data_IF_173868331342
#
_entry.id   IF_173868331342
#
_cell.length_a   1.000
_cell.length_b   1.000
_cell.length_c   1.000
_cell.angle_alpha   90.00
_cell.angle_beta   90.00
_cell.angle_gamma   90.00
#
_symmetry.space_group_name_H-M   'P 1'
#
loop_
_entity.id
_entity.type
_entity.pdbx_description
1 polymer ?
#
# COMPACT_ATOMS: atom_id res chain seq x y z
N UNK A 1 50.69 37.67 29.11
CA UNK A 1 49.53 37.57 27.60
C UNK A 1 48.69 36.79 26.95
N UNK A 2 49.38 35.24 26.29
CA UNK A 2 48.90 34.48 25.83
C UNK A 2 47.50 33.94 26.71
N UNK A 3 47.55 33.91 28.13
CA UNK A 3 46.55 33.22 28.74
C UNK A 3 45.33 34.16 29.16
N UNK A 4 45.01 35.67 28.29
CA UNK A 4 44.00 36.67 28.41
C UNK A 4 43.55 35.86 27.10
N UNK A 5 43.87 35.96 25.91
CA UNK A 5 43.43 35.78 25.25
C UNK A 5 42.79 34.44 24.57
N UNK A 6 43.22 33.45 25.47
CA UNK A 6 42.61 31.99 25.55
C UNK A 6 41.40 32.04 26.05
N UNK A 7 41.51 32.75 27.24
CA UNK A 7 40.05 33.30 28.46
C UNK A 7 39.22 33.44 27.42
N UNK A 8 39.61 34.96 26.84
CA UNK A 8 38.48 35.45 25.93
C UNK A 8 37.94 34.59 24.89
N UNK A 9 38.79 33.81 24.14
CA UNK A 9 38.35 32.75 23.43
C UNK A 9 37.67 31.36 23.99
N UNK A 10 37.55 31.15 24.90
CA UNK A 10 36.67 29.98 25.61
C UNK A 10 35.06 30.79 26.10
N UNK A 11 35.63 32.11 26.60
CA UNK A 11 34.04 32.62 27.08
C UNK A 11 33.47 32.95 25.51
N UNK A 12 33.89 33.65 24.32
CA UNK A 12 33.14 33.44 23.11
C UNK A 12 32.68 32.28 22.44
N UNK A 13 33.37 31.34 22.73
CA UNK A 13 33.00 30.08 22.26
C UNK A 13 31.88 29.22 23.23
N UNK A 14 32.07 29.59 24.59
CA UNK A 14 30.68 29.16 25.58
C UNK A 14 29.11 29.93 24.94
N UNK A 15 29.69 31.20 24.84
CA UNK A 15 28.62 32.25 24.54
C UNK A 15 27.85 31.89 23.24
N UNK A 16 28.72 31.54 22.28
CA UNK A 16 28.01 30.58 21.12
C UNK A 16 26.91 29.62 20.92
N UNK A 17 28.61 28.53 22.18
CA UNK A 17 27.00 27.75 22.12
C UNK A 17 26.10 27.52 22.98
N UNK A 18 26.28 28.56 24.25
CA UNK A 18 24.18 28.66 24.79
C UNK A 18 23.56 29.25 23.87
N UNK A 19 24.17 30.35 22.98
CA UNK A 19 23.30 31.41 22.19
C UNK A 19 22.69 30.13 20.86
N UNK A 20 23.69 29.36 20.34
CA UNK A 20 23.06 28.09 19.39
C UNK A 20 21.96 27.25 19.89
N UNK A 21 22.41 27.12 21.17
CA UNK A 21 21.02 25.88 22.23
C UNK A 21 19.62 26.77 22.71
N UNK A 22 19.73 28.25 22.84
CA UNK A 22 18.60 29.24 22.46
C UNK A 22 17.88 29.22 21.53
N UNK A 23 18.61 29.64 20.35
CA UNK A 23 17.65 29.37 18.96
C UNK A 23 17.44 28.29 18.59
N UNK A 24 18.13 27.62 18.73
CA UNK A 24 17.60 26.12 18.54
C UNK A 24 16.26 25.88 19.22
N UNK A 25 16.18 26.29 20.32
CA UNK A 25 14.95 26.17 21.27
C UNK A 25 13.69 26.81 21.17
N UNK A 26 14.11 27.76 20.57
CA UNK A 26 12.84 29.24 20.17
C UNK A 26 12.44 28.18 18.83
N UNK A 27 13.18 28.08 17.75
CA UNK A 27 12.87 27.74 16.54
C UNK A 27 12.43 26.30 16.88
N UNK A 28 12.72 25.15 17.55
CA UNK A 28 12.53 23.95 17.60
C UNK A 28 10.95 23.53 17.04
N UNK A 29 9.82 24.07 17.34
CA UNK A 29 8.82 23.74 16.92
C UNK A 29 8.52 24.41 15.68
N UNK A 30 8.56 25.37 15.48
CA UNK A 30 8.17 25.87 13.99
C UNK A 30 9.44 25.08 12.66
N UNK A 31 10.55 24.59 12.87
CA UNK A 31 11.24 24.03 12.09
C UNK A 31 10.97 22.42 12.41
N UNK A 32 11.28 22.14 13.39
CA UNK A 32 10.33 20.17 13.60
C UNK A 32 9.02 20.04 13.25
N UNK A 33 8.37 20.75 13.27
CA UNK A 33 6.60 20.53 13.60
C UNK A 33 6.48 19.71 15.19
N UNK A 34 7.11 19.53 15.81
CA UNK A 34 6.99 19.22 17.48
C UNK A 34 7.40 20.01 18.45
N UNK A 35 6.59 19.82 19.62
CA UNK A 35 7.40 20.68 20.97
C UNK A 35 8.49 19.77 21.18
N UNK A 36 9.13 20.74 21.38
CA UNK A 36 10.80 20.09 22.18
C UNK A 36 10.76 19.50 23.80
N UNK A 37 10.97 18.33 23.98
CA UNK A 37 10.75 17.39 25.06
C UNK A 37 11.70 16.14 24.77
N UNK A 38 12.67 16.11 26.46
CA UNK A 38 14.11 15.45 26.44
C UNK A 38 13.79 13.93 26.26
N UNK A 39 12.92 13.94 26.88
CA UNK A 39 12.18 12.12 27.12
C UNK A 39 11.74 11.61 25.78
N UNK A 40 10.86 12.45 25.11
CA UNK A 40 10.08 12.41 23.92
C UNK A 40 11.02 12.03 22.73
N UNK A 41 11.99 12.94 22.88
CA UNK A 41 12.64 13.01 21.37
C UNK A 41 14.33 11.74 22.23
N UNK A 42 14.79 11.37 23.56
CA UNK A 42 15.35 9.99 23.41
C UNK A 42 14.99 8.87 22.99
N UNK A 43 13.74 8.98 23.62
CA UNK A 43 12.51 8.38 22.74
C UNK A 43 12.44 7.77 21.49
N UNK A 44 12.04 8.79 21.20
CA UNK A 44 11.57 8.78 19.47
C UNK A 44 12.92 8.17 19.00
N UNK A 45 14.16 8.73 18.98
CA UNK A 45 15.21 8.35 18.72
C UNK A 45 16.02 7.29 19.10
N UNK A 46 15.22 6.56 20.05
CA UNK A 46 16.42 5.18 20.51
C UNK A 46 15.25 4.14 19.61
N UNK A 47 14.02 4.45 19.35
CA UNK A 47 13.05 3.92 18.59
C UNK A 47 13.84 3.63 16.81
N UNK A 48 13.92 4.61 16.44
CA UNK A 48 14.12 4.95 15.46
C UNK A 48 15.55 4.52 15.34
N UNK A 49 17.04 4.13 15.81
CA UNK A 49 18.29 3.94 15.92
C UNK A 49 17.57 2.28 15.99
N UNK A 50 16.81 1.86 16.66
CA UNK A 50 16.31 0.56 16.79
C UNK A 50 15.81 0.04 15.47
N UNK A 51 14.97 0.61 15.00
CA UNK A 51 14.23 0.49 13.51
C UNK A 51 15.13 0.38 12.61
N UNK A 52 16.40 1.31 12.40
CA UNK A 52 17.31 1.25 11.08
C UNK A 52 18.53 0.08 11.49
N UNK A 53 18.79 -0.34 12.69
CA UNK A 53 19.61 -1.54 13.14
C UNK A 53 18.68 -2.48 12.84
N UNK A 54 17.12 -2.63 12.75
CA UNK A 54 16.71 -4.37 12.75
C UNK A 54 16.75 -4.41 10.94
N UNK A 55 16.97 -3.01 9.96
CA UNK A 55 16.75 -2.70 9.07
C UNK A 55 18.49 -3.16 8.01
N UNK A 56 19.34 -3.22 8.94
CA UNK A 56 20.92 -3.34 8.16
C UNK A 56 21.08 -4.22 8.67
N UNK A 57 20.83 -4.65 9.83
CA UNK A 57 21.12 -5.96 10.49
C UNK A 57 20.79 -7.14 9.82
N UNK A 58 19.59 -7.34 9.62
CA UNK A 58 18.67 -8.78 9.18
C UNK A 58 19.49 -9.43 8.41
N UNK A 59 20.53 -10.04 8.16
CA UNK A 59 21.60 -10.56 6.87
C UNK A 59 20.45 -12.06 6.53
N UNK A 60 19.91 -12.47 7.76
CA UNK A 60 19.42 -14.47 7.47
C UNK A 60 17.78 -14.55 6.98
N UNK A 61 17.43 -13.02 7.19
CA UNK A 61 16.14 -12.83 6.90
C UNK A 61 16.17 -11.61 5.65
N UNK A 62 16.03 -12.06 3.86
CA UNK A 62 16.11 -11.00 3.36
C UNK A 62 14.47 -10.41 3.54
N UNK A 63 14.70 -9.13 3.66
CA UNK A 63 13.63 -7.42 3.69
C UNK A 63 12.69 -7.95 2.94
N UNK A 64 13.07 -8.41 1.37
CA UNK A 64 11.99 -8.47 0.77
C UNK A 64 11.31 -8.88 0.67
N UNK A 65 9.84 -8.03 1.25
CA UNK A 65 8.25 -8.10 1.19
C UNK A 65 7.63 -8.77 0.31
N UNK A 66 8.40 -9.57 -0.93
CA UNK A 66 7.81 -10.44 -2.42
C UNK A 66 8.77 -11.32 -2.50
N UNK A 67 7.76 -12.31 -2.98
CA UNK A 67 8.73 -13.53 -3.37
C UNK A 67 7.80 -13.68 -4.68
N UNK A 68 8.62 -14.44 -5.64
CA UNK A 68 7.45 -14.97 -7.19
C UNK A 68 6.81 -16.04 -6.20
N UNK A 69 5.63 -16.26 -7.01
CA UNK A 69 4.45 -16.98 -7.11
C UNK A 69 3.52 -17.62 -8.01
N UNK A 70 4.22 -19.12 -8.83
CA UNK A 70 4.18 -19.58 -9.94
C UNK A 70 2.83 -19.32 -10.50
N UNK A 71 1.65 -19.15 -10.19
CA UNK A 71 0.46 -18.75 -10.30
C UNK A 71 -0.01 -17.46 -10.16
N UNK A 72 0.15 -16.45 -9.68
CA UNK A 72 0.12 -15.40 -8.89
C UNK A 72 0.72 -14.30 -9.49
N UNK A 73 2.31 -14.35 -9.93
CA UNK A 73 3.02 -13.51 -9.93
C UNK A 73 3.97 -13.22 -8.62
N UNK A 74 3.80 -13.16 -7.84
CA UNK A 74 3.99 -12.81 -6.63
C UNK A 74 3.57 -12.64 -5.61
N UNK A 75 3.99 -13.28 -4.44
CA UNK A 75 3.08 -13.09 -2.91
C UNK A 75 4.26 -12.63 -2.16
N UNK A 76 3.69 -12.42 -0.56
CA UNK A 76 4.49 -11.78 0.66
C UNK A 76 5.80 -13.28 0.75
N UNK A 77 6.92 -13.06 1.22
CA UNK A 77 7.43 -13.74 1.59
C UNK A 77 6.75 -14.20 3.04
N UNK A 78 6.37 -15.80 3.59
CA UNK A 78 5.67 -16.29 4.88
C UNK A 78 6.48 -15.63 5.80
N UNK A 79 6.22 -15.20 7.12
CA UNK A 79 6.56 -14.84 8.12
C UNK A 79 7.39 -13.94 8.29
N UNK A 80 7.52 -12.81 7.69
CA UNK A 80 7.55 -11.83 7.34
C UNK A 80 6.56 -10.27 7.73
N UNK A 81 7.03 -9.50 8.99
CA UNK A 81 6.07 -8.32 8.89
C UNK A 81 6.08 -7.42 8.48
N UNK A 82 5.09 -6.82 7.43
CA UNK A 82 4.67 -5.68 6.95
C UNK A 82 3.65 -5.05 7.37
N UNK A 83 3.99 -3.67 7.63
CA UNK A 83 3.00 -2.31 7.58
C UNK A 83 2.26 -2.81 8.92
N UNK A 84 3.02 -3.27 10.01
CA UNK A 84 2.35 -3.85 11.17
C UNK A 84 2.59 -4.97 12.00
N UNK A 85 2.63 -5.53 12.80
CA UNK A 85 2.36 -6.72 13.83
C UNK A 85 2.03 -8.39 12.76
N UNK A 86 1.74 -8.09 11.45
CA UNK A 86 1.20 -9.06 11.19
C UNK A 86 1.56 -9.99 10.13
N UNK A 87 2.19 -11.16 10.65
CA UNK A 87 3.04 -11.72 9.43
C UNK A 87 2.15 -12.05 7.82
N UNK A 88 3.02 -12.39 6.76
CA UNK A 88 2.29 -13.35 6.02
C UNK A 88 2.03 -14.97 6.30
N UNK A 89 0.81 -15.33 5.75
CA UNK A 89 0.58 -16.20 5.74
C UNK A 89 1.24 -17.66 5.56
N UNK A 90 1.33 -18.61 4.91
CA UNK A 90 1.70 -19.63 3.78
C UNK A 90 1.29 -19.81 2.71
N UNK A 91 0.54 -18.94 2.21
CA UNK A 91 -0.40 -18.29 0.97
C UNK A 91 0.48 -16.92 0.52
N UNK A 92 1.16 -16.77 1.19
CA UNK A 92 1.81 -15.01 1.28
C UNK A 92 0.85 -13.83 0.88
N UNK A 93 0.11 -13.70 2.05
CA UNK A 93 -0.96 -12.69 2.10
C UNK A 93 -1.37 -12.38 3.62
N UNK A 94 -1.70 -11.43 3.88
CA UNK A 94 -1.75 -11.32 5.61
C UNK A 94 -3.68 -11.40 5.94
N UNK A 95 -3.10 -12.49 6.88
CA UNK A 95 -4.01 -12.40 7.45
C UNK A 95 -5.15 -11.25 8.29
N UNK A 96 -6.14 -10.78 8.04
CA UNK A 96 -6.82 -10.05 8.81
C UNK A 96 -7.54 -9.94 10.39
N UNK A 97 -7.55 -11.31 10.16
CA UNK A 97 -8.09 -12.05 11.72
C UNK A 97 -7.33 -13.05 12.35
N UNK A 98 -6.38 -13.40 11.55
CA UNK A 98 -5.89 -14.73 12.34
C UNK A 98 -6.12 -16.20 11.90
N UNK A 99 -7.35 -16.04 11.44
CA UNK A 99 -8.01 -17.28 10.61
C UNK A 99 -6.68 -18.27 9.40
N UNK A 100 -7.29 -19.52 9.89
CA UNK A 100 -6.29 -20.46 9.48
C UNK A 100 -6.46 -20.74 7.66
N UNK A 101 -5.00 -20.61 6.79
CA UNK A 101 -5.76 -20.81 5.88
C UNK A 101 -4.83 -22.51 5.52
N UNK A 102 -5.92 -23.69 4.34
CA UNK A 102 -6.63 -23.12 3.80
C UNK A 102 -8.42 -22.80 5.06
N UNK A 103 -9.09 -21.82 4.84
CA UNK A 103 -10.27 -21.71 5.63
C UNK A 103 -10.98 -22.83 5.43
N UNK A 104 -11.94 -23.50 6.39
CA UNK A 104 -12.99 -24.49 6.53
C UNK A 104 -13.82 -24.04 7.19
N UNK A 105 -14.84 -24.01 6.60
CA UNK A 105 -16.34 -23.53 7.01
C UNK A 105 -17.06 -24.05 8.11
N UNK A 106 -17.44 -23.33 8.92
CA UNK A 106 -18.27 -23.81 10.23
C UNK A 106 -19.81 -23.80 10.12
N UNK A 107 -20.50 -24.30 10.27
CA UNK A 107 -22.20 -24.60 10.31
C UNK A 107 -22.91 -23.22 9.82
N UNK A 108 -22.09 -21.99 10.86
CA UNK A 108 -22.84 -20.91 10.89
C UNK A 108 -22.43 -19.25 10.29
N UNK A 109 -20.68 -20.33 9.80
CA UNK A 109 -20.18 -19.00 8.93
C UNK A 109 -21.03 -18.52 7.62
N UNK A 110 -20.77 -17.11 7.46
CA UNK A 110 -20.94 -16.51 6.30
C UNK A 110 -19.27 -16.14 5.42
N UNK A 111 -18.58 -17.06 4.53
CA UNK A 111 -17.34 -17.03 4.21
C UNK A 111 -17.23 -16.10 3.10
N UNK A 112 -16.41 -14.93 3.25
CA UNK A 112 -16.49 -14.39 1.82
C UNK A 112 -14.90 -13.56 1.39
N UNK A 113 -14.66 -14.40 0.28
CA UNK A 113 -13.24 -14.44 0.09
C UNK A 113 -13.14 -12.73 -0.79
N UNK A 114 -12.17 -11.92 -0.14
CA UNK A 114 -11.89 -10.54 -0.62
C UNK A 114 -10.53 -10.61 -1.70
N UNK A 115 -11.17 -10.49 -2.67
CA UNK A 115 -9.82 -10.11 -3.88
C UNK A 115 -9.75 -8.89 -4.17
N UNK A 116 -8.62 -8.50 -4.98
CA UNK A 116 -7.66 -6.88 -5.12
C UNK A 116 -6.73 -7.08 -5.00
N UNK A 117 -6.82 -5.61 -5.08
CA UNK A 117 -5.42 -4.87 -4.81
C UNK A 117 -5.21 -4.30 -3.31
N UNK A 118 -4.34 -3.21 -2.97
CA UNK A 118 -4.05 -2.68 -1.35
C UNK A 118 -5.09 -2.23 -0.72
N UNK A 119 -6.08 -1.87 -1.22
CA UNK A 119 -7.57 -1.33 -0.79
C UNK A 119 -8.58 -2.49 -0.06
N UNK A 120 -8.82 -3.89 -1.00
CA UNK A 120 -9.10 -4.78 -0.77
C UNK A 120 -8.37 -5.58 0.91
N UNK A 121 -6.79 -5.31 0.42
CA UNK A 121 -6.54 -6.12 1.84
C UNK A 121 -6.48 -5.17 3.01
N UNK A 122 -6.62 -3.79 2.57
CA UNK A 122 -6.99 -3.02 3.84
C UNK A 122 -8.44 -3.22 4.25
N UNK A 123 -9.62 -3.31 3.48
CA UNK A 123 -10.86 -3.64 3.82
C UNK A 123 -11.04 -4.86 4.38
N UNK A 124 -10.22 -6.02 4.63
CA UNK A 124 -9.80 -7.06 5.37
C UNK A 124 -9.72 -6.59 6.75
N UNK A 125 -8.43 -6.11 6.84
CA UNK A 125 -7.98 -5.23 7.79
C UNK A 125 -8.21 -4.56 8.89
N UNK A 126 -9.19 -3.67 8.34
CA UNK A 126 -10.14 -2.34 8.71
C UNK A 126 -11.83 -2.25 8.69
N UNK A 127 -12.46 -2.96 7.40
CA UNK A 127 -13.71 -2.85 7.34
C UNK A 127 -14.42 -4.20 7.95
N UNK A 128 -13.73 -5.05 8.17
CA UNK A 128 -13.94 -6.47 8.75
C UNK A 128 -15.01 -6.33 10.00
N UNK A 129 -14.73 -5.50 11.36
CA UNK A 129 -15.74 -4.96 12.18
C UNK A 129 -16.50 -4.15 11.99
N UNK A 130 -16.71 -3.23 11.24
CA UNK A 130 -18.03 -2.50 10.68
C UNK A 130 -18.82 -3.26 10.02
N UNK A 131 -18.40 -4.00 8.41
CA UNK A 131 -19.25 -4.79 7.70
C UNK A 131 -19.60 -5.75 8.66
N UNK A 132 -19.46 -6.95 9.92
CA UNK A 132 -20.29 -7.73 10.93
C UNK A 132 -21.22 -6.95 11.66
N UNK A 133 -20.36 -5.64 12.36
CA UNK A 133 -21.31 -5.13 12.91
C UNK A 133 -22.78 -4.79 12.13
N UNK A 134 -22.90 -4.03 11.17
CA UNK A 134 -23.56 -3.66 10.48
C UNK A 134 -25.11 -4.54 9.72
N UNK A 135 -24.01 -5.83 9.64
CA UNK A 135 -24.83 -6.88 9.34
C UNK A 135 -25.88 -7.40 9.46
N UNK A 136 -25.05 -7.82 11.29
CA UNK A 136 -25.45 -8.33 12.75
C UNK A 136 -26.97 -7.34 12.73
N UNK A 137 -26.59 -6.06 13.02
CA UNK A 137 -27.25 -4.86 12.82
C UNK A 137 -29.17 -4.72 12.48
N UNK A 138 -28.48 -5.41 11.21
CA UNK A 138 -29.60 -5.12 9.75
C UNK A 138 -29.77 -6.78 10.48
N UNK A 139 -30.03 -7.95 10.95
CA UNK A 139 -30.46 -9.00 10.50
C UNK A 139 -30.06 -10.35 10.49
N UNK A 140 -28.64 -10.03 9.22
CA UNK A 140 -28.10 -11.13 8.96
C UNK A 140 -27.24 -12.24 10.03
N UNK A 141 -28.06 -12.82 10.68
CA UNK A 141 -27.72 -14.20 11.41
C UNK A 141 -26.71 -15.36 10.73
N UNK A 142 -25.58 -14.87 10.52
CA UNK A 142 -24.23 -15.50 10.57
C UNK A 142 -22.79 -14.84 10.82
N UNK A 143 -21.92 -15.84 10.81
CA UNK A 143 -20.94 -15.51 11.33
C UNK A 143 -19.99 -14.92 10.42
N UNK A 144 -20.21 -13.61 9.84
CA UNK A 144 -19.61 -13.17 8.85
C UNK A 144 -17.84 -13.04 8.35
N UNK A 145 -17.35 -13.79 7.51
CA UNK A 145 -15.83 -14.15 7.99
C UNK A 145 -14.79 -13.28 6.66
N UNK A 146 -14.36 -13.02 6.58
CA UNK A 146 -13.52 -12.12 5.52
C UNK A 146 -12.08 -12.85 5.42
N UNK A 147 -11.69 -13.49 4.29
CA UNK A 147 -10.78 -13.56 4.12
C UNK A 147 -9.80 -13.44 2.99
N UNK A 148 -8.85 -13.00 3.68
CA UNK A 148 -8.15 -11.80 2.18
C UNK A 148 -7.21 -12.95 1.38
N UNK A 149 -7.41 -12.59 0.12
CA UNK A 149 -6.40 -13.10 -1.23
C UNK A 149 -6.12 -11.87 -1.85
N UNK A 150 -6.11 -11.08 -1.17
CA UNK A 150 -5.75 -9.44 -1.83
C UNK A 150 -4.43 -9.09 -1.20
N UNK A 151 -3.35 -8.35 -2.54
CA UNK A 151 -2.43 -8.10 -2.14
C UNK A 151 -1.95 -6.38 -2.73
N UNK A 152 -1.06 -5.84 -2.19
CA UNK A 152 -0.69 -4.33 -2.40
C UNK A 152 -0.24 -4.65 -3.98
N UNK A 153 -0.34 -4.25 -5.13
CA UNK A 153 -0.01 -3.94 -6.74
C UNK A 153 -0.46 -5.01 -7.34
N UNK A 154 -1.89 -5.46 -6.49
CA UNK A 154 -2.15 -6.51 -7.26
C UNK A 154 -3.33 -6.02 -8.69
N UNK A 155 -3.17 -6.60 -9.40
CA UNK A 155 -4.78 -6.24 -10.82
C UNK A 155 -5.17 -7.43 -11.64
N UNK A 156 -6.22 -7.29 -12.44
CA UNK A 156 -6.19 -8.39 -13.03
C UNK A 156 -4.95 -8.87 -14.46
N UNK A 157 -5.07 -10.38 -14.25
CA UNK A 157 -5.53 -11.71 -13.72
C UNK A 157 -5.28 -12.18 -12.55
N UNK A 158 -4.57 -11.16 -11.53
CA UNK A 158 -3.85 -11.84 -10.07
C UNK A 158 -5.16 -12.26 -9.03
N UNK A 159 -6.04 -11.57 -9.17
CA UNK A 159 -7.52 -11.99 -8.25
C UNK A 159 -7.84 -12.74 -8.77
N UNK A 160 -8.56 -12.89 -10.23
CA UNK A 160 -8.42 -14.36 -10.84
C UNK A 160 -7.96 -15.86 -10.73
N UNK A 161 -6.71 -15.51 -10.70
CA UNK A 161 -5.87 -16.55 -10.50
C UNK A 161 -5.87 -17.01 -9.14
N UNK A 162 -5.66 -16.40 -8.32
CA UNK A 162 -5.46 -16.27 -6.90
C UNK A 162 -6.94 -17.21 -6.17
N UNK A 163 -8.23 -16.88 -6.74
CA UNK A 163 -9.48 -17.20 -6.43
C UNK A 163 -9.35 -18.97 -6.55
N UNK A 164 -9.10 -19.22 -7.82
CA UNK A 164 -9.05 -20.52 -8.34
C UNK A 164 -7.67 -20.98 -7.59
N UNK A 165 -6.42 -20.88 -7.21
CA UNK A 165 -5.34 -21.34 -6.41
C UNK A 165 -6.27 -21.67 -5.14
N UNK A 166 -6.98 -20.94 -4.56
CA UNK A 166 -7.79 -21.07 -3.21
C UNK A 166 -8.80 -21.67 -3.34
N UNK A 167 -9.75 -22.07 -4.17
CA UNK A 167 -10.48 -22.98 -4.47
C UNK A 167 -9.77 -23.79 -4.81
N UNK A 168 -9.03 -24.51 -5.18
CA UNK A 168 -8.24 -25.79 -5.36
C UNK A 168 -7.18 -26.15 -4.22
N UNK A 169 -6.97 -25.61 -3.14
CA UNK A 169 -6.14 -25.67 -2.06
C UNK A 169 -7.27 -25.96 -1.16
N UNK A 170 -8.60 -26.18 -1.50
CA UNK A 170 -9.51 -26.38 -0.51
C UNK A 170 -10.54 -25.54 0.40
N UNK A 171 -9.71 -24.08 0.28
CA UNK A 171 -10.73 -23.04 0.93
C UNK A 171 -12.55 -23.29 0.49
N UNK A 172 -13.11 -23.09 1.78
CA UNK A 172 -14.60 -23.06 1.46
C UNK A 172 -15.43 -21.41 1.42
N UNK A 173 -15.88 -20.94 0.72
CA UNK A 173 -16.65 -20.04 0.69
C UNK A 173 -17.74 -20.14 0.59
N UNK A 174 -18.62 -18.78 1.13
CA UNK A 174 -20.15 -18.24 0.44
C UNK A 174 -19.84 -17.01 -0.67
N UNK A 175 -19.04 -16.48 -0.67
CA UNK A 175 -19.17 -15.35 -1.36
C UNK A 175 -17.79 -14.99 -1.80
N UNK A 176 -17.65 -14.06 -3.00
CA UNK A 176 -16.14 -13.78 -3.81
C UNK A 176 -16.61 -11.91 -3.48
N UNK A 177 -15.75 -10.93 -2.78
CA UNK A 177 -15.75 -9.74 -2.56
C UNK A 177 -14.74 -9.10 -3.77
N UNK A 178 -14.98 -9.13 -4.78
CA UNK A 178 -13.60 -8.31 -5.74
C UNK A 178 -13.78 -6.55 -5.70
N UNK A 179 -12.74 -5.88 -5.15
CA UNK A 179 -12.12 -4.26 -4.82
C UNK A 179 -11.19 -4.30 -5.71
N UNK A 180 -11.05 -3.69 -7.11
CA UNK A 180 -10.81 -3.38 -7.62
C UNK A 180 -10.86 -1.82 -8.34
N UNK A 181 -9.73 -1.61 -9.40
CA UNK A 181 -9.66 -0.74 -10.52
C UNK A 181 -8.52 -0.04 -10.45
N UNK A 182 -8.26 0.86 -9.28
CA UNK A 182 -6.96 1.80 -9.65
C UNK A 182 -5.66 0.95 -9.51
N UNK A 183 -5.67 -0.28 -9.21
CA UNK A 183 -4.17 -0.86 -9.89
C UNK A 183 -4.40 -1.16 -11.19
N UNK A 184 -5.49 -1.70 -11.38
CA UNK A 184 -5.86 -2.50 -12.60
C UNK A 184 -5.94 -1.19 -14.07
N UNK A 185 -5.87 -0.09 -13.39
CA UNK A 185 -5.94 0.55 -14.70
C UNK A 185 -4.51 1.08 -13.91
N UNK A 186 -4.02 1.90 -13.03
CA UNK A 186 -2.63 2.74 -13.38
C UNK A 186 -1.08 1.52 -13.42
N UNK A 187 -1.85 0.17 -13.13
CA UNK A 187 -0.61 -0.72 -13.09
C UNK A 187 -0.57 -1.50 -14.00
N UNK A 188 -1.47 -1.55 -14.72
CA UNK A 188 -1.57 -2.38 -16.24
C UNK A 188 -1.25 -1.16 -17.35
N UNK A 189 -1.97 0.62 -17.35
CA UNK A 189 -1.21 1.06 -18.32
C UNK A 189 0.08 1.52 -17.75
N UNK A 190 0.38 0.83 -16.74
CA UNK A 190 1.94 1.78 -16.76
C UNK A 190 2.87 0.14 -17.35
N UNK A 191 2.25 -1.18 -17.40
CA UNK A 191 2.99 -1.81 -17.92
C UNK A 191 3.25 -1.75 -19.66
N UNK A 192 2.30 -1.17 -19.97
CA UNK A 192 1.94 -0.92 -21.64
C UNK A 192 3.38 0.39 -21.64
N UNK A 193 2.96 1.03 -20.71
CA UNK A 193 4.09 2.57 -20.89
C UNK A 193 5.78 1.94 -20.96
N UNK A 194 5.47 0.61 -20.40
CA UNK A 194 6.89 0.42 -19.99
C UNK A 194 7.26 -1.26 -21.03
N UNK A 195 6.27 -1.44 -21.87
CA UNK A 195 6.75 -2.72 -23.13
C UNK A 195 6.87 -4.05 -22.09
N UNK A 196 5.57 -3.97 -20.71
CA UNK A 196 5.61 -5.24 -20.15
C UNK A 196 4.25 -5.80 -20.69
N UNK A 197 3.64 -6.41 -20.70
CA UNK A 197 2.60 -7.03 -21.15
C UNK A 197 1.40 -6.43 -19.79
N UNK A 198 0.20 -6.22 -20.68
CA UNK A 198 -0.59 -5.74 -19.29
C UNK A 198 -1.23 -6.52 -18.35
N UNK A 199 -1.15 -8.04 -19.14
CA UNK A 199 -1.36 -9.01 -18.14
C UNK A 199 -0.44 -9.74 -17.21
N UNK A 200 0.79 -9.58 -17.49
CA UNK A 200 1.31 -10.07 -16.77
C UNK A 200 1.71 -8.90 -15.35
N UNK A 201 2.07 -9.27 -14.45
CA UNK A 201 2.31 -8.47 -13.09
C UNK A 201 2.78 -7.20 -13.53
N UNK A 202 2.42 -6.59 -12.22
CA UNK A 202 2.89 -4.98 -12.27
C UNK A 202 4.41 -5.15 -11.90
N UNK A 203 4.80 -4.28 -13.29
CA UNK A 203 6.27 -4.34 -13.33
C UNK A 203 6.55 -3.28 -11.91
N UNK A 204 5.99 -2.68 -11.70
CA UNK A 204 6.41 -1.80 -10.40
C UNK A 204 6.63 -2.16 -9.42
N UNK A 205 6.35 -3.86 -8.96
CA UNK A 205 6.46 -4.74 -8.51
C UNK A 205 7.51 -5.91 -8.15
N UNK A 206 7.28 -6.55 -9.86
CA UNK A 206 8.11 -7.65 -10.26
C UNK A 206 9.80 -6.84 -10.46
N UNK A 207 9.75 -5.96 -11.10
CA UNK A 207 10.93 -5.74 -11.63
C UNK A 207 12.06 -5.80 -10.92
N UNK A 208 12.65 -5.34 -9.71
CA UNK A 208 13.57 -5.83 -9.23
C UNK A 208 13.71 -7.31 -8.86
N UNK A 209 12.62 -7.71 -8.14
CA UNK A 209 12.77 -9.20 -7.80
C UNK A 209 13.18 -10.13 -9.14
N UNK A 210 12.78 -9.60 -10.09
CA UNK A 210 13.41 -9.95 -12.08
C UNK A 210 14.33 -9.80 -11.58
N UNK A 211 14.92 -8.91 -11.30
CA UNK A 211 16.57 -8.88 -11.23
C UNK A 211 17.75 -9.84 -10.78
N UNK A 212 16.85 -9.65 -9.45
CA UNK A 212 17.02 -10.72 -8.13
C UNK A 212 17.58 -11.76 -8.77
N UNK A 213 16.38 -12.62 -9.23
CA UNK A 213 16.26 -13.53 -9.79
C UNK A 213 17.14 -14.46 -10.71
N UNK A 214 17.44 -12.97 -11.91
CA UNK A 214 17.78 -13.52 -13.35
C UNK A 214 20.02 -12.83 -13.55
N UNK A 215 20.14 -12.10 -12.66
CA UNK A 215 21.37 -11.81 -12.25
C UNK A 215 22.13 -12.27 -11.32
N UNK A 216 23.02 -13.28 -11.53
CA UNK A 216 24.45 -13.16 -10.88
C UNK A 216 25.06 -11.80 -10.33
N UNK A 217 24.84 -10.69 -10.92
CA UNK A 217 25.36 -9.41 -10.76
C UNK A 217 24.37 -8.45 -11.15
N UNK A 218 24.05 -7.46 -10.28
CA UNK A 218 23.47 -5.87 -10.95
C UNK A 218 24.25 -5.68 -12.07
N UNK A 219 23.45 -4.59 -12.25
CA UNK A 219 24.34 -3.75 -12.79
C UNK A 219 24.66 -2.74 -12.10
N UNK A 220 25.99 -1.64 -12.49
CA UNK A 220 26.33 -0.69 -11.46
C UNK A 220 25.88 0.47 -11.25
N UNK A 221 24.24 0.24 -11.97
CA UNK A 221 23.45 1.56 -11.73
C UNK A 221 22.47 0.85 -10.67
N UNK A 222 21.78 -0.46 -10.89
CA UNK A 222 21.44 -0.73 -9.84
C UNK A 222 21.79 -0.71 -8.53
N UNK A 223 23.43 -1.07 -8.41
CA UNK A 223 24.14 -1.07 -7.24
C UNK A 223 24.42 -0.08 -6.68
N UNK A 224 24.27 1.45 -7.55
CA UNK A 224 24.65 2.32 -6.49
C UNK A 224 23.41 3.31 -6.53
N UNK A 225 22.23 2.46 -6.72
CA UNK A 225 20.61 2.94 -6.23
C UNK A 225 20.70 2.27 -4.70
N UNK A 226 21.23 0.74 -4.73
CA UNK A 226 21.18 0.58 -3.91
C UNK A 226 21.74 0.64 -2.64
N UNK A 227 23.54 1.04 -2.63
CA UNK A 227 24.29 1.74 -2.00
C UNK A 227 24.06 2.92 -1.54
N UNK A 228 23.10 4.15 -2.67
CA UNK A 228 22.60 4.94 -2.07
C UNK A 228 21.45 5.27 -1.03
N UNK A 229 20.88 4.41 -1.19
CA UNK A 229 19.67 4.08 -0.15
C UNK A 229 20.12 3.47 1.42
N UNK A 230 20.95 2.50 0.79
CA UNK A 230 21.88 2.02 2.09
C UNK A 230 22.77 3.14 3.07
N UNK A 231 23.09 4.23 2.33
CA UNK A 231 24.29 4.99 3.08
C UNK A 231 23.36 5.55 4.31
N UNK A 232 22.07 6.13 3.65
CA UNK A 232 21.35 7.01 4.39
C UNK A 232 20.72 6.20 5.80
N UNK A 233 20.67 5.14 5.56
CA UNK A 233 20.22 4.65 6.90
C UNK A 233 21.42 4.46 7.52
N UNK A 234 22.75 4.26 7.07
CA UNK A 234 24.04 4.22 8.06
C UNK A 234 24.72 5.54 8.68
N UNK A 235 24.42 6.46 7.71
CA UNK A 235 24.57 7.90 8.04
C UNK A 235 23.93 8.39 9.44
N UNK A 236 22.49 7.81 8.74
CA UNK A 236 21.60 8.86 10.13
C UNK A 236 21.49 8.13 11.32
N UNK A 237 21.91 6.28 11.51
CA UNK A 237 22.32 5.24 12.14
C UNK A 237 23.54 6.29 13.21
N UNK A 238 24.80 6.57 12.69
CA UNK A 238 25.86 7.14 12.62
C UNK A 238 25.77 8.03 13.71
N UNK A 239 24.92 9.65 13.09
CA UNK A 239 24.52 10.82 13.82
C UNK A 239 23.21 10.83 14.88
N UNK A 240 22.52 9.62 14.91
CA UNK A 240 21.64 9.83 15.90
C UNK A 240 22.56 9.05 16.91
N UNK A 241 23.12 7.34 16.83
CA UNK A 241 24.08 7.28 18.13
C UNK A 241 24.83 7.87 18.89
N UNK A 242 25.34 8.90 17.83
CA UNK A 242 26.47 10.20 18.75
C UNK A 242 25.56 10.82 19.22
N UNK A 243 24.50 11.35 18.45
CA UNK A 243 23.74 12.47 19.59
C UNK A 243 23.04 11.65 20.75
N UNK A 244 22.70 10.24 20.80
CA UNK A 244 22.17 9.54 22.06
C UNK A 244 22.81 9.55 23.51
N UNK A 245 24.26 9.59 23.17
CA UNK A 245 25.23 9.92 24.26
C UNK A 245 25.80 10.84 25.20
N UNK A 246 25.59 10.88 25.93
CA UNK A 246 25.82 11.82 27.18
C UNK A 246 27.15 12.77 26.86
N UNK A 247 27.50 14.06 26.65
CA UNK A 247 26.66 14.69 27.18
C UNK A 247 25.79 15.39 25.98
N UNK A 248 25.63 14.85 24.73
CA UNK A 248 25.35 15.35 23.03
C UNK A 248 23.75 15.18 23.45
N UNK A 249 22.96 14.07 24.05
CA UNK A 249 21.65 13.96 24.33
C UNK A 249 20.98 14.78 24.86
N UNK A 250 21.57 15.84 25.70
CA UNK A 250 21.50 17.46 26.28
C UNK A 250 20.96 18.85 25.44
N UNK A 251 22.02 18.56 24.14
CA UNK A 251 21.79 19.69 23.18
C UNK A 251 20.60 20.04 22.69
N UNK A 252 20.29 21.18 22.99
CA UNK A 252 19.04 21.17 21.84
C UNK A 252 19.11 21.21 20.50
N UNK A 253 20.33 21.45 19.85
CA UNK A 253 21.28 21.89 18.98
C UNK A 253 21.33 20.50 18.17
N UNK A 254 21.75 19.59 18.89
CA UNK A 254 21.72 18.52 18.25
C UNK A 254 20.33 17.42 18.07
N UNK A 255 19.39 17.49 18.84
CA UNK A 255 18.34 17.64 18.88
C UNK A 255 17.37 17.67 17.64
N UNK A 256 17.48 18.82 17.50
CA UNK A 256 17.07 19.55 16.52
C UNK A 256 17.26 19.19 15.38
N UNK A 257 18.76 19.01 14.74
CA UNK A 257 19.84 18.57 13.54
C UNK A 257 19.43 17.31 13.44
N UNK A 258 19.11 15.85 14.40
CA UNK A 258 18.70 14.95 14.46
C UNK A 258 17.27 14.42 13.66
N UNK A 259 16.44 15.56 14.13
CA UNK A 259 15.03 15.49 13.73
C UNK A 259 14.88 15.97 12.26
N UNK A 260 15.50 16.86 11.75
CA UNK A 260 15.30 17.60 10.53
C UNK A 260 16.54 16.68 9.45
N UNK A 261 17.17 15.95 9.93
CA UNK A 261 18.16 14.77 9.45
C UNK A 261 17.08 14.04 9.04
N UNK A 262 16.26 13.12 10.20
CA UNK A 262 15.63 12.05 10.03
C UNK A 262 14.38 12.01 8.64
N UNK A 263 13.60 13.65 9.37
CA UNK A 263 12.78 13.96 8.56
C UNK A 263 13.13 13.87 6.54
N UNK A 264 14.22 14.42 6.44
CA UNK A 264 14.93 14.47 5.19
C UNK A 264 15.40 13.57 4.60
N UNK A 265 15.98 12.15 5.59
CA UNK A 265 16.32 11.04 4.92
C UNK A 265 14.92 9.88 4.53
N UNK A 266 13.74 10.34 5.71
CA UNK A 266 12.60 9.72 5.38
C UNK A 266 12.19 10.22 3.99
N UNK A 267 11.94 11.34 3.66
CA UNK A 267 11.42 11.75 2.21
C UNK A 267 12.36 11.17 1.15
N UNK A 268 13.46 11.08 1.37
CA UNK A 268 14.89 10.80 0.48
C UNK A 268 14.48 9.39 -0.04
N UNK A 269 14.45 8.51 1.15
CA UNK A 269 14.38 7.29 1.24
C UNK A 269 13.24 6.39 0.54
N UNK A 270 12.39 7.41 0.60
CA UNK A 270 10.72 6.75 -0.25
C UNK A 270 10.76 7.52 -1.78
N UNK A 271 11.70 8.44 -1.91
CA UNK A 271 11.84 8.67 -3.62
C UNK A 271 12.82 7.97 -3.78
N UNK A 272 13.62 7.48 -3.72
CA UNK A 272 14.76 6.39 -4.04
C UNK A 272 14.01 4.96 -3.77
N UNK A 273 13.30 4.30 -3.03
CA UNK A 273 12.29 3.33 -3.33
C UNK A 273 11.57 3.71 -4.88
N UNK A 274 11.00 5.14 -4.80
CA UNK A 274 10.42 4.88 -5.92
C UNK A 274 10.85 5.03 -7.45
N UNK A 275 11.92 5.54 -7.68
CA UNK A 275 12.95 5.82 -8.18
C UNK A 275 13.41 4.07 -8.77
N UNK A 276 14.08 3.16 -7.43
CA UNK A 276 14.41 1.62 -7.93
C UNK A 276 12.75 1.00 -8.62
N UNK A 277 12.40 1.28 -8.19
CA UNK A 277 10.71 0.64 -8.50
C UNK A 277 10.28 1.10 -10.24
N UNK A 278 10.52 2.22 -10.72
CA UNK A 278 10.21 2.65 -11.80
C UNK A 278 11.06 2.41 -12.81
N UNK A 279 13.22 2.25 -12.09
CA UNK A 279 13.87 2.23 -13.28
C UNK A 279 13.62 0.11 -13.63
N UNK A 280 13.15 -0.17 -12.37
CA UNK A 280 13.68 -1.99 -12.37
C UNK A 280 12.60 -2.18 -13.29
N UNK A 281 11.98 -1.81 -13.02
CA UNK A 281 10.45 -1.82 -14.31
C UNK A 281 10.84 -1.64 -16.11
N UNK A 282 11.52 -0.71 -16.17
CA UNK A 282 11.75 -0.45 -16.73
C UNK A 282 13.15 -1.38 -17.83
N UNK A 283 14.34 -1.38 -16.98
CA UNK A 283 14.94 -2.85 -16.93
C UNK A 283 14.83 -3.98 -17.21
N UNK A 284 13.86 -4.33 -16.67
CA UNK A 284 13.07 -5.44 -16.28
C UNK A 284 13.34 -6.41 -17.47
N UNK A 285 14.15 -7.98 -17.35
CA UNK A 285 14.42 -9.02 -18.13
C UNK A 285 13.09 -9.50 -18.89
N UNK A 286 13.68 -9.79 -20.10
CA UNK A 286 12.68 -10.07 -21.01
C UNK A 286 11.68 -11.02 -20.76
N UNK A 287 12.07 -12.32 -19.95
CA UNK A 287 11.42 -13.27 -19.60
C UNK A 287 10.40 -12.83 -18.61
N UNK A 288 10.25 -11.77 -17.91
CA UNK A 288 9.23 -11.47 -16.81
C UNK A 288 8.37 -10.60 -17.67
N UNK A 289 8.66 -9.51 -19.03
CA UNK A 289 7.74 -9.06 -19.50
C UNK A 289 6.35 -9.50 -20.38
N UNK A 290 6.35 -10.91 -20.72
CA UNK A 290 5.59 -11.51 -20.69
C UNK A 290 5.52 -11.96 -23.16
N UNK A 291 4.75 -12.08 -23.55
CA UNK A 291 4.69 -11.83 -25.12
C UNK A 291 4.31 -10.48 -25.43
N UNK A 292 5.46 -10.22 -26.45
CA UNK A 292 5.21 -8.91 -27.18
C UNK A 292 3.50 -8.33 -27.11
N UNK A 293 3.31 -7.23 -26.76
CA UNK A 293 1.93 -6.29 -26.53
C UNK A 293 2.14 -5.06 -27.46
N UNK A 294 1.49 -5.04 -28.64
CA UNK A 294 1.42 -3.67 -29.45
C UNK A 294 0.10 -3.15 -29.18
N UNK A 295 0.23 -2.15 -28.48
CA UNK A 295 -0.75 -1.10 -27.99
C UNK A 295 -1.87 -0.82 -29.56
N UNK A 296 -2.55 -0.75 -29.45
CA UNK A 296 -3.47 -0.50 -30.82
C UNK A 296 -4.77 0.62 -29.98
N UNK A 297 -4.39 1.76 -30.05
CA UNK A 297 -5.51 2.71 -29.77
C UNK A 297 -5.31 3.01 -28.41
N UNK A 298 -6.43 3.54 -27.35
CA UNK A 298 -6.33 4.23 -26.20
C UNK A 298 -5.64 2.90 -25.35
N UNK A 299 -4.46 3.10 -24.21
CA UNK A 299 -4.40 2.27 -23.23
C UNK A 299 -5.41 2.08 -22.07
N UNK A 300 -6.00 3.21 -21.91
CA UNK A 300 -6.89 3.12 -20.83
C UNK A 300 -8.11 2.36 -21.16
N UNK A 301 -8.33 2.07 -22.30
CA UNK A 301 -9.88 1.34 -23.10
C UNK A 301 -9.28 -0.42 -23.16
N UNK A 302 -7.90 -0.39 -23.64
CA UNK A 302 -7.51 -1.62 -23.50
C UNK A 302 -7.13 -2.43 -22.19
N UNK A 303 -6.50 -1.39 -21.44
CA UNK A 303 -6.77 -2.11 -19.67
C UNK A 303 -8.04 -1.88 -19.27
N UNK A 304 -9.22 -1.61 -19.59
CA UNK A 304 -10.75 -1.83 -18.87
C UNK A 304 -11.33 -2.89 -19.54
N UNK A 305 -10.79 -3.02 -20.56
CA UNK A 305 -11.31 -4.26 -21.64
C UNK A 305 -10.89 -5.65 -20.88
N UNK A 306 -9.21 -5.72 -20.58
CA UNK A 306 -8.40 -7.31 -19.43
C UNK A 306 -9.34 -6.75 -18.70
N UNK A 307 -9.85 -6.12 -17.71
CA UNK A 307 -10.46 -5.93 -16.40
C UNK A 307 -11.87 -6.51 -16.28
N UNK A 308 -12.36 -6.70 -17.61
CA UNK A 308 -14.14 -6.29 -17.94
C UNK A 308 -13.57 -8.02 -18.17
N UNK A 309 -13.06 -8.22 -18.91
CA UNK A 309 -12.64 -10.14 -19.29
C UNK A 309 -12.32 -11.10 -17.79
N UNK A 310 -11.34 -10.35 -17.09
CA UNK A 310 -11.27 -10.87 -15.67
C UNK A 310 -12.30 -10.97 -14.69
N UNK A 311 -13.15 -9.80 -14.98
CA UNK A 311 -14.17 -10.01 -13.74
C UNK A 311 -15.58 -10.73 -14.79
N UNK A 312 -15.81 -11.28 -15.82
CA UNK A 312 -16.55 -11.83 -16.50
C UNK A 312 -16.32 -13.44 -15.80
N UNK A 313 -14.96 -14.07 -16.29
CA UNK A 313 -14.28 -14.97 -15.53
C UNK A 313 -14.44 -15.29 -14.43
N UNK A 314 -14.25 -14.33 -13.58
CA UNK A 314 -14.16 -14.42 -11.84
C UNK A 314 -16.11 -14.87 -11.66
N UNK A 315 -17.26 -13.75 -12.35
CA UNK A 315 -18.03 -14.54 -12.31
C UNK A 315 -18.67 -15.78 -12.51
N UNK A 316 -17.90 -15.85 -13.90
CA UNK A 316 -18.36 -17.33 -14.25
C UNK A 316 -17.51 -18.73 -13.31
N UNK A 317 -16.54 -18.52 -12.64
CA UNK A 317 -16.24 -19.74 -11.14
C UNK A 317 -17.10 -19.55 -10.47
N UNK A 318 -17.14 -18.13 -9.80
CA UNK A 318 -18.15 -18.05 -8.80
C UNK A 318 -19.68 -18.75 -8.83
N UNK A 319 -20.68 -18.79 -10.50
CA UNK A 319 -21.56 -19.41 -10.40
C UNK A 319 -21.30 -20.74 -10.97
N UNK A 320 -19.82 -21.22 -11.35
CA UNK A 320 -19.80 -22.69 -11.20
C UNK A 320 -19.85 -23.48 -9.85
N UNK A 321 -19.26 -22.60 -9.02
CA UNK A 321 -18.73 -22.87 -7.51
C UNK A 321 -19.95 -22.53 -6.68
N UNK A 322 -21.02 -21.92 -7.51
CA UNK A 322 -22.39 -21.67 -6.35
C UNK A 322 -21.80 -20.38 -5.39
N UNK A 323 -21.01 -19.79 -6.09
CA UNK A 323 -20.82 -18.56 -4.75
C UNK A 323 -21.42 -17.10 -5.19
N UNK A 324 -21.68 -16.25 -4.40
CA UNK A 324 -22.04 -15.23 -4.71
C UNK A 324 -21.15 -14.13 -5.23
N UNK A 325 -21.40 -13.35 -6.07
CA UNK A 325 -20.00 -12.67 -6.66
C UNK A 325 -20.35 -11.16 -6.44
N UNK A 326 -19.71 -10.54 -5.68
CA UNK A 326 -19.76 -9.56 -5.62
C UNK A 326 -18.62 -8.07 -6.29
N UNK A 327 -18.86 -7.35 -7.26
CA UNK A 327 -17.68 -6.79 -7.67
C UNK A 327 -17.73 -5.04 -7.68
N UNK A 328 -16.68 -4.72 -7.01
CA UNK A 328 -16.80 -3.22 -6.34
C UNK A 328 -16.13 -2.65 -6.68
N UNK A 329 -15.99 -1.31 -7.57
CA UNK A 329 -15.11 -0.64 -8.37
C UNK A 329 -14.93 0.79 -7.10
N UNK A 330 -13.52 0.29 -6.88
CA UNK A 330 -13.65 1.20 -5.27
C UNK A 330 -13.16 2.76 -5.40
N UNK A 331 -13.25 3.36 -4.83
CA UNK A 331 -13.40 5.17 -4.38
C UNK A 331 -11.91 5.25 -5.05
N UNK A 332 -11.73 6.50 -5.50
CA UNK A 332 -10.46 7.55 -5.93
C UNK A 332 -10.83 8.54 -5.55
N UNK A 333 -9.41 9.86 -5.04
CA UNK A 333 -9.68 10.85 -4.97
C UNK A 333 -9.37 11.86 -6.29
N UNK A 334 -9.08 11.09 -7.13
CA UNK A 334 -8.57 12.01 -8.73
C UNK A 334 -9.89 11.71 -9.56
N UNK A 335 -11.19 11.02 -9.13
CA UNK A 335 -12.44 10.76 -9.86
C UNK A 335 -13.28 12.63 -9.54
N UNK A 336 -13.47 13.19 -10.73
CA UNK A 336 -14.09 14.50 -10.75
C UNK A 336 -15.10 14.47 -9.36
N UNK A 337 -15.32 15.27 -8.29
CA UNK A 337 -16.22 15.25 -7.95
C UNK A 337 -17.01 14.20 -7.07
N UNK A 338 -15.97 13.23 -6.99
CA UNK A 338 -16.11 12.01 -6.38
C UNK A 338 -16.17 12.64 -4.20
N UNK A 339 -15.33 13.88 -3.92
CA UNK A 339 -15.48 14.23 -3.08
C UNK A 339 -14.79 15.28 -2.44
N UNK A 340 -15.39 16.61 -2.05
CA UNK A 340 -14.86 17.79 -1.51
C UNK A 340 -13.81 17.57 -0.71
N UNK A 341 -12.14 17.33 -1.30
CA UNK A 341 -11.65 17.01 -0.65
C UNK A 341 -10.87 18.42 0.60
N UNK A 342 -10.19 18.23 1.81
CA UNK A 342 -10.04 18.91 2.62
C UNK A 342 -8.72 19.62 2.38
N UNK A 343 -8.68 20.82 3.16
CA UNK A 343 -7.26 21.03 2.93
C UNK A 343 -6.11 20.02 3.45
N UNK A 344 -6.03 19.41 4.24
CA UNK A 344 -4.99 18.24 4.60
C UNK A 344 -4.81 17.08 3.35
N UNK A 345 -6.13 16.63 2.89
CA UNK A 345 -6.51 15.76 2.10
C UNK A 345 -5.11 16.36 0.52
N UNK A 346 -5.71 17.64 0.20
CA UNK A 346 -5.39 18.63 -0.86
C UNK A 346 -4.34 18.39 -0.90
N UNK A 347 -3.12 18.71 0.78
CA UNK A 347 -1.52 18.53 0.79
C UNK A 347 -0.88 16.93 0.81
N UNK A 348 -1.40 16.40 1.16
CA UNK A 348 -0.93 14.85 1.86
C UNK A 348 -1.28 13.69 0.77
N UNK A 349 -2.40 14.31 0.28
CA UNK A 349 -3.31 12.99 -0.52
C UNK A 349 -4.02 12.66 -2.22
N UNK A 350 -3.14 14.24 -2.69
CA UNK A 350 -3.21 14.65 -3.89
C UNK A 350 -2.26 14.99 -4.34
N UNK A 351 -1.12 14.66 -5.06
CA UNK A 351 0.03 14.39 -6.39
C UNK A 351 -0.64 15.28 -7.52
N UNK A 352 -1.15 16.12 -8.49
CA UNK A 352 -1.68 16.21 -9.37
C UNK A 352 -0.53 16.06 -11.17
N UNK A 353 0.37 16.05 -10.38
CA UNK A 353 1.43 15.84 -11.42
C UNK A 353 2.36 14.18 -11.23
N UNK A 354 1.70 13.44 -10.82
CA UNK A 354 2.27 12.34 -10.06
C UNK A 354 1.28 10.99 -11.08
N UNK A 355 2.18 10.62 -11.75
CA UNK A 355 1.63 9.54 -13.07
C UNK A 355 0.66 8.72 -12.74
N UNK A 356 0.03 8.48 -11.55
CA UNK A 356 -0.68 7.82 -10.99
C UNK A 356 -1.99 8.22 -10.61
N UNK A 357 -2.38 9.85 -10.28
CA UNK A 357 -3.06 10.50 -10.53
C UNK A 357 -3.44 11.13 -11.46
N UNK A 358 -2.15 10.93 -12.56
CA UNK A 358 -2.82 11.30 -14.08
C UNK A 358 -3.56 10.56 -14.99
N UNK A 359 -3.28 8.71 -14.53
CA UNK A 359 -3.88 8.08 -15.04
C UNK A 359 -5.14 7.56 -14.17
N UNK A 360 -5.06 7.70 -13.04
CA UNK A 360 -6.59 7.75 -12.55
C UNK A 360 -7.53 8.67 -12.92
N UNK A 361 -7.22 9.87 -13.29
CA UNK A 361 -8.24 10.97 -13.34
C UNK A 361 -8.62 10.82 -14.75
N UNK A 362 -7.98 10.65 -16.01
CA UNK A 362 -7.75 9.60 -17.42
C UNK A 362 -8.81 8.78 -17.65
N UNK A 363 -8.73 7.66 -16.80
CA UNK A 363 -8.88 6.05 -16.82
C UNK A 363 -10.13 5.67 -16.18
N UNK A 364 -10.53 6.17 -14.46
CA UNK A 364 -11.50 5.78 -14.54
C UNK A 364 -12.85 5.95 -15.17
N UNK A 365 -13.05 6.71 -15.83
CA UNK A 365 -14.06 6.90 -16.64
C UNK A 365 -14.53 5.47 -17.93
N UNK A 366 -13.17 5.14 -18.21
CA UNK A 366 -13.15 3.76 -18.69
C UNK A 366 -13.74 2.63 -17.96
N UNK A 367 -13.28 2.88 -16.57
CA UNK A 367 -13.48 1.37 -15.80
C UNK A 367 -15.53 1.74 -15.54
N UNK A 368 -15.62 3.10 -15.05
CA UNK A 368 -17.31 2.93 -15.19
C UNK A 368 -17.95 2.84 -16.39
N UNK A 369 -18.09 2.83 -17.04
CA UNK A 369 -18.41 2.86 -18.44
C UNK A 369 -18.39 1.15 -18.35
N UNK A 370 -17.10 0.37 -18.48
CA UNK A 370 -17.07 -0.90 -18.98
C UNK A 370 -17.83 -1.47 -17.63
N UNK A 371 -18.13 -0.99 -16.34
CA UNK A 371 -18.60 -1.67 -15.51
C UNK A 371 -20.24 -1.55 -15.42
N UNK A 372 -20.64 -0.58 -15.76
CA UNK A 372 -22.06 -0.24 -16.33
C UNK A 372 -22.01 -1.68 -17.69
N UNK A 373 -21.28 -1.64 -18.27
CA UNK A 373 -21.76 -2.96 -19.47
C UNK A 373 -21.78 -4.20 -18.70
N UNK A 374 -20.61 -4.53 -17.58
CA UNK A 374 -20.84 -5.41 -16.78
C UNK A 374 -22.56 -5.62 -15.82
N UNK A 375 -22.61 -4.92 -15.38
CA UNK A 375 -23.86 -4.42 -14.68
C UNK A 375 -25.16 -4.90 -15.90
N UNK A 376 -24.96 -4.54 -16.83
CA UNK A 376 -25.96 -4.49 -17.81
C UNK A 376 -25.76 -6.40 -18.38
N UNK A 377 -24.90 -6.75 -18.62
CA UNK A 377 -24.84 -8.06 -18.51
C UNK A 377 -25.26 -9.42 -17.45
N UNK A 378 -26.09 -8.38 -16.55
CA UNK A 378 -25.97 -9.33 -15.03
C UNK A 378 -24.74 -9.44 -14.12
N UNK A 379 -24.21 -9.22 -14.32
CA UNK A 379 -22.76 -9.51 -13.52
C UNK A 379 -23.39 -8.32 -12.18
N UNK A 380 -23.23 -8.81 -10.65
CA UNK A 380 -23.15 -7.96 -9.82
C UNK A 380 -21.92 -6.82 -9.73
N UNK A 381 -22.26 -5.89 -10.64
CA UNK A 381 -21.23 -4.34 -10.37
C UNK A 381 -21.71 -3.19 -9.88
N UNK A 382 -20.98 -2.52 -8.65
CA UNK A 382 -21.16 -1.49 -8.00
C UNK A 382 -20.00 -0.44 -8.27
N UNK A 383 -20.55 0.86 -8.77
CA UNK A 383 -19.64 1.93 -8.79
C UNK A 383 -19.89 2.21 -7.33
N UNK A 384 -18.78 2.72 -6.36
CA UNK A 384 -18.32 3.20 -5.64
C UNK A 384 -17.78 4.50 -5.77
N UNK A 385 -17.13 5.08 -6.67
CA UNK A 385 -16.44 5.83 -6.86
C UNK A 385 -16.89 7.40 -6.05
N UNK A 386 -18.22 7.64 -6.15
CA UNK A 386 -19.30 8.72 -5.65
C UNK A 386 -19.24 8.36 -4.38
N UNK A 387 -18.98 7.59 -3.62
CA UNK A 387 -19.28 6.82 -1.81
C UNK A 387 -18.95 8.11 -1.01
N UNK A 388 -18.05 8.78 -1.24
CA UNK A 388 -17.59 9.91 -0.38
C UNK A 388 -17.58 11.22 -0.87
N UNK A 389 -18.64 11.31 -1.66
CA UNK A 389 -19.35 12.67 -2.91
C UNK A 389 -19.91 13.64 -1.53
N UNK A 390 -20.12 13.15 -0.36
CA UNK A 390 -20.93 14.60 0.77
C UNK A 390 -20.08 14.46 1.86
N UNK A 391 -18.96 13.63 1.85
CA UNK A 391 -17.60 13.64 3.21
C UNK A 391 -16.79 14.35 3.18
N UNK A 392 -17.19 15.84 4.28
CA UNK A 392 -16.17 16.67 4.07
C UNK A 392 -15.08 16.23 5.11
N UNK A 393 -15.34 15.24 6.01
CA UNK A 393 -13.86 14.69 6.96
C UNK A 393 -12.62 14.10 6.02
N UNK A 394 -11.75 14.32 6.89
CA UNK A 394 -10.27 13.47 5.97
C UNK A 394 -10.18 12.53 6.04
N UNK A 395 -10.69 11.34 5.06
CA UNK A 395 -10.42 10.32 4.21
C UNK A 395 -9.34 9.66 3.82
N UNK A 396 -8.65 10.47 3.06
CA UNK A 396 -7.42 9.77 2.08
C UNK A 396 -6.24 10.00 2.98
N UNK A 397 -5.62 9.19 3.01
CA UNK A 397 -4.58 9.40 3.86
C UNK A 397 -3.03 8.71 2.66
N UNK A 398 -3.12 8.80 1.48
CA UNK A 398 -2.21 8.97 0.45
C UNK A 398 -2.58 9.64 -0.77
N UNK A 399 -1.33 9.88 -1.81
CA UNK A 399 -1.74 10.45 -2.82
C UNK A 399 -1.87 8.77 -4.30
N UNK A 400 -2.15 7.55 -3.64
CA UNK A 400 -2.47 6.51 -4.32
C UNK A 400 -3.77 6.12 -4.33
N UNK A 401 -4.37 5.62 -3.23
CA UNK A 401 -6.33 4.97 -2.68
C UNK A 401 -6.18 4.86 -1.75
N UNK A 402 -5.63 4.62 -0.51
CA UNK A 402 -6.06 4.21 0.84
C UNK A 402 -6.47 5.13 1.93
N UNK A 403 -7.63 4.95 2.62
CA UNK A 403 -8.42 5.42 3.36
C UNK A 403 -7.84 5.36 4.65
N UNK A 404 -8.43 6.16 5.81
CA UNK A 404 -8.55 6.19 7.22
C UNK A 404 -9.68 5.41 7.57
N UNK A 405 -9.94 4.95 8.72
CA UNK A 405 -10.23 4.32 9.73
C UNK A 405 -11.93 4.52 8.81
N UNK A 406 -12.27 5.97 8.87
CA UNK A 406 -13.43 6.33 8.52
C UNK A 406 -13.91 6.03 7.22
N UNK A 407 -13.23 6.10 6.10
CA UNK A 407 -13.28 5.83 4.60
C UNK A 407 -13.64 4.17 4.86
N UNK A 408 -12.77 3.28 5.40
CA UNK A 408 -13.21 1.90 5.61
C UNK A 408 -14.64 1.68 6.25
N UNK A 409 -14.74 2.64 7.39
CA UNK A 409 -16.31 2.27 7.49
C UNK A 409 -17.31 2.62 6.57
N UNK A 410 -17.51 3.69 6.27
CA UNK A 410 -18.23 3.72 5.10
C UNK A 410 -18.32 3.05 3.88
N UNK A 411 -16.98 2.77 3.29
CA UNK A 411 -16.99 1.73 2.64
C UNK A 411 -18.00 0.00 3.09
N UNK A 412 -17.40 -0.26 3.86
CA UNK A 412 -18.25 -1.30 4.83
C UNK A 412 -19.73 -1.44 5.20
N UNK A 413 -20.30 -0.39 5.61
CA UNK A 413 -21.40 -0.39 5.36
C UNK A 413 -22.18 -0.57 4.22
N UNK A 414 -21.72 0.20 2.88
CA UNK A 414 -22.17 0.29 1.91
C UNK A 414 -22.18 -1.30 1.17
N UNK A 415 -20.80 -2.24 1.53
CA UNK A 415 -20.79 -3.41 1.26
C UNK A 415 -21.66 -3.99 1.82
N UNK A 416 -21.96 -4.13 3.50
CA UNK A 416 -22.79 -4.87 4.07
C UNK A 416 -24.28 -4.50 3.31
N UNK A 417 -24.64 -3.14 2.67
CA UNK A 417 -26.23 -3.38 2.22
C UNK A 417 -26.26 -4.47 0.28
N UNK A 418 -24.85 -4.11 0.11
CA UNK A 418 -24.79 -5.14 -1.16
C UNK A 418 -24.62 -6.66 -0.94
N UNK A 419 -24.24 -7.01 0.23
CA UNK A 419 -24.07 -8.25 0.64
C UNK A 419 -25.26 -8.85 0.57
N UNK A 420 -26.29 -8.41 1.55
CA UNK A 420 -27.71 -8.75 1.81
C UNK A 420 -28.60 -8.74 0.96
N UNK A 421 -28.15 -7.68 -0.20
CA UNK A 421 -29.30 -7.65 -1.10
C UNK A 421 -29.16 -8.67 -2.50
N UNK A 422 -27.47 -9.69 -2.51
CA UNK A 422 -26.88 -10.49 -3.64
C UNK A 422 -27.16 -11.72 -3.23
N UNK A 423 -27.12 -11.89 -1.32
CA UNK A 423 -27.25 -13.00 -0.78
C UNK A 423 -29.09 -13.28 -0.87
N UNK A 424 -29.90 -12.04 -0.61
CA UNK A 424 -31.21 -12.03 -0.91
C UNK A 424 -31.63 -12.67 -2.22
N UNK A 425 -31.03 -12.15 -3.47
CA UNK A 425 -31.61 -12.74 -4.68
C UNK A 425 -31.27 -14.29 -4.77
N UNK A 426 -30.09 -14.72 -4.30
CA UNK A 426 -29.69 -15.96 -4.53
C UNK A 426 -30.16 -17.31 -3.51
N UNK A 427 -31.10 -16.47 -2.37
CA UNK A 427 -31.95 -17.58 -1.55
C UNK A 427 -33.55 -17.58 -2.12
N UNK A 428 -33.74 -16.62 -3.32
CA UNK A 428 -35.22 -16.83 -3.91
C UNK A 428 -35.30 -18.17 -5.16
N UNK A 429 -34.29 -18.67 -5.41
CA UNK A 429 -33.72 -19.97 -6.60
C UNK A 429 -33.59 -20.74 -5.50
#
# INVERSE_FOLDING_TARGET
MKLKYFFNYSISLIATIVLLEVVCLVFFKSLSGKPFEYNTLEYQRSARIAAILEKIKNYDESQELHMFHPYVGYVARPSIYTGGKTKANEYGVHSAAGYPYPYKKQPNDFVVAVVGGSVAAGFTKFGETFLKKYLHDHGFNKNVVLINLARGGYKQPQPLFYLQYALLSGFEFDAVLNIDGFNDLVLAAKNIDNHINPIFPSGFHTGFLSKMLTSQKFDPHTVEQLSNYYSLYSNELRLLSFIQKPPFKYSVFLNLLGELWTQRNLVRIKQLEFDLANESQRTMTEEFRGPQFKQQGNKYEIVAKIWQQASKMLYAICKANNLVYIHVLQPNQYVKGSKPLSENEKKSAVAPNHPWGIAAREGYSYLVSTGNKLKNQGIPFYDLTMIFKESTEDIYVDVCCHFEHKGNAIMAKKIAEIVMYEVGKQALF
#
